data_IF_114133331905
#
_entry.id   IF_114133331905
#
_cell.length_a   1.000
_cell.length_b   1.000
_cell.length_c   1.000
_cell.angle_alpha   90.00
_cell.angle_beta   90.00
_cell.angle_gamma   90.00
#
_symmetry.space_group_name_H-M   'P 1'
#
loop_
_entity.id
_entity.type
_entity.pdbx_description
1 polymer ?
#
# COMPACT_ATOMS: atom_id res chain seq x y z
N UNK A 1 -8.67 33.30 -39.75
CA UNK A 1 -8.15 31.63 -39.43
C UNK A 1 -8.05 31.59 -37.82
N UNK A 2 -8.74 30.93 -37.25
CA UNK A 2 -8.95 30.85 -35.99
C UNK A 2 -8.14 29.75 -34.85
N UNK A 3 -7.43 30.50 -34.12
CA UNK A 3 -7.28 30.32 -33.01
C UNK A 3 -8.01 29.71 -32.15
N UNK A 4 -8.53 28.87 -31.82
CA UNK A 4 -9.05 28.81 -30.50
C UNK A 4 -9.82 26.76 -31.10
N UNK A 5 -9.76 26.45 -29.89
CA UNK A 5 -9.95 25.08 -29.36
C UNK A 5 -9.31 23.64 -29.11
N UNK A 6 -7.95 23.90 -29.37
CA UNK A 6 -7.19 22.80 -28.86
C UNK A 6 -6.57 22.91 -27.44
N UNK A 7 -6.36 24.19 -27.10
CA UNK A 7 -6.21 24.76 -25.65
C UNK A 7 -6.41 24.47 -24.33
N UNK A 8 -7.51 23.24 -24.43
CA UNK A 8 -8.46 23.22 -23.04
C UNK A 8 -8.78 21.92 -22.80
N UNK A 9 -7.98 21.17 -22.25
CA UNK A 9 -7.54 20.11 -21.54
C UNK A 9 -5.93 19.73 -20.96
N UNK A 10 -5.37 20.72 -20.57
CA UNK A 10 -4.59 20.37 -19.77
C UNK A 10 -5.57 20.75 -18.51
N UNK A 11 -5.87 19.40 -17.81
CA UNK A 11 -6.66 19.74 -16.42
C UNK A 11 -5.40 20.43 -15.64
N UNK A 12 -5.38 21.63 -15.07
CA UNK A 12 -4.61 22.55 -14.34
C UNK A 12 -3.92 22.11 -13.06
N UNK A 13 -3.09 21.17 -12.82
CA UNK A 13 -2.49 20.99 -11.59
C UNK A 13 -3.20 21.56 -10.69
N UNK A 14 -3.56 21.50 -9.54
CA UNK A 14 -4.01 22.15 -8.56
C UNK A 14 -2.89 22.80 -7.84
N UNK A 15 -3.04 23.70 -7.04
CA UNK A 15 -1.83 24.51 -5.94
C UNK A 15 -2.07 23.68 -4.99
N UNK A 16 -0.89 22.85 -4.48
CA UNK A 16 -0.51 22.61 -3.00
C UNK A 16 -0.76 23.10 -2.05
N UNK A 17 -1.65 23.71 -1.24
CA UNK A 17 -2.25 23.68 -0.22
C UNK A 17 -1.99 23.76 1.08
N UNK A 18 -1.47 21.90 1.61
CA UNK A 18 -0.73 21.58 2.45
C UNK A 18 -0.92 20.19 2.44
N UNK A 19 -0.57 19.19 3.13
CA UNK A 19 -0.38 17.86 3.57
C UNK A 19 -0.89 17.73 4.52
N UNK A 20 -1.13 16.19 4.95
CA UNK A 20 -1.65 15.13 5.53
C UNK A 20 0.08 14.11 5.82
N UNK A 21 0.18 13.88 7.31
CA UNK A 21 1.03 12.84 7.26
C UNK A 21 0.43 11.81 8.22
N UNK A 22 -0.05 10.55 8.06
CA UNK A 22 -0.67 9.97 8.37
C UNK A 22 0.20 8.60 8.70
N UNK A 23 -0.02 8.48 10.06
CA UNK A 23 0.24 6.88 10.76
C UNK A 23 -0.35 6.53 11.70
N UNK A 24 0.34 4.95 11.32
CA UNK A 24 -0.19 3.57 12.23
C UNK A 24 0.53 3.08 12.34
N UNK A 25 0.38 1.55 12.86
CA UNK A 25 1.24 0.48 13.31
C UNK A 25 0.22 -0.47 12.34
N UNK A 26 1.19 -1.06 11.79
CA UNK A 26 0.69 -2.35 10.45
C UNK A 26 1.30 -3.37 11.66
N UNK A 27 0.54 -4.24 11.96
CA UNK A 27 0.79 -5.79 12.32
C UNK A 27 0.47 -6.52 11.40
N UNK A 28 1.36 -7.70 11.92
CA UNK A 28 1.63 -8.80 10.78
C UNK A 28 0.66 -9.99 11.97
N UNK A 29 -0.64 -10.44 11.20
CA UNK A 29 -1.34 -11.12 11.97
C UNK A 29 -0.78 -12.57 11.61
N UNK A 30 -0.94 -12.92 10.48
CA UNK A 30 0.01 -14.17 9.91
C UNK A 30 1.06 -13.93 8.89
N UNK A 31 2.20 -14.95 9.10
CA UNK A 31 3.28 -14.55 8.39
C UNK A 31 3.17 -14.07 6.98
N UNK A 32 4.01 -13.39 7.00
CA UNK A 32 4.04 -11.83 5.63
C UNK A 32 5.23 -12.61 4.65
N UNK A 33 4.81 -12.71 3.62
CA UNK A 33 5.42 -12.94 2.07
C UNK A 33 5.59 -11.86 0.73
N UNK A 34 6.34 -11.18 1.02
CA UNK A 34 6.79 -9.88 0.31
C UNK A 34 7.68 -10.76 -0.76
N UNK A 35 8.00 -11.27 -2.16
CA UNK A 35 8.96 -11.63 -2.17
C UNK A 35 10.08 -10.76 -2.89
N UNK A 36 11.20 -11.08 -2.64
CA UNK A 36 12.31 -10.64 -3.41
C UNK A 36 12.85 -11.11 -4.97
N UNK A 37 13.39 -10.69 -5.65
CA UNK A 37 14.37 -11.17 -7.13
C UNK A 37 15.12 -12.46 -6.32
N UNK A 38 15.21 -13.44 -7.00
CA UNK A 38 15.75 -14.64 -6.72
C UNK A 38 17.66 -14.57 -7.36
N UNK A 39 17.59 -13.50 -8.58
CA UNK A 39 18.61 -13.47 -9.35
C UNK A 39 20.08 -13.54 -8.67
N UNK A 40 20.10 -13.58 -7.96
CA UNK A 40 21.37 -13.67 -6.90
C UNK A 40 21.39 -14.49 -5.68
N UNK A 41 20.72 -15.36 -5.27
CA UNK A 41 20.16 -16.43 -4.46
C UNK A 41 21.60 -17.23 -4.59
N UNK A 42 22.30 -16.89 -3.46
CA UNK A 42 23.29 -18.09 -3.24
C UNK A 42 23.39 -19.88 -3.09
N UNK A 43 23.69 -20.79 -3.28
CA UNK A 43 23.87 -22.16 -3.19
C UNK A 43 23.81 -22.04 -1.81
N UNK A 44 22.32 -22.35 -1.64
CA UNK A 44 22.16 -23.23 -0.04
C UNK A 44 21.42 -21.95 0.46
N UNK A 45 20.89 -21.04 -0.06
CA UNK A 45 19.91 -19.85 0.09
C UNK A 45 18.71 -20.58 0.11
N UNK A 46 17.41 -19.98 0.90
CA UNK A 46 16.29 -20.43 0.90
C UNK A 46 15.38 -20.08 -0.83
N UNK A 47 14.25 -20.87 -1.50
CA UNK A 47 14.17 -20.99 -2.26
C UNK A 47 13.14 -19.87 -2.65
N UNK A 48 12.61 -19.26 -1.92
CA UNK A 48 11.86 -17.63 -1.92
C UNK A 48 11.69 -17.15 -0.50
N UNK A 49 13.19 -16.16 -0.77
CA UNK A 49 13.49 -14.95 0.45
C UNK A 49 12.23 -13.97 -0.08
N UNK A 50 12.06 -13.23 1.27
CA UNK A 50 11.15 -11.73 1.35
C UNK A 50 12.59 -10.99 0.81
N UNK A 51 11.69 -9.30 0.69
CA UNK A 51 12.51 -8.30 0.66
C UNK A 51 13.10 -7.90 1.38
N UNK A 52 13.85 -7.21 1.62
CA UNK A 52 15.03 -6.62 2.45
C UNK A 52 15.42 -5.22 2.70
N UNK A 53 15.66 -4.69 2.90
CA UNK A 53 16.44 -3.38 3.57
C UNK A 53 17.90 -3.98 3.40
N UNK A 54 18.60 -3.29 2.27
CA UNK A 54 19.64 -3.31 1.54
C UNK A 54 21.08 -3.31 2.75
N UNK A 55 20.53 -2.50 3.47
CA UNK A 55 21.93 -1.67 4.65
C UNK A 55 21.38 -2.54 5.87
N UNK A 56 19.83 -2.34 6.38
CA UNK A 56 20.17 -2.99 7.60
C UNK A 56 19.73 -4.52 7.34
N UNK A 57 19.16 -5.21 6.27
CA UNK A 57 18.84 -6.58 6.15
C UNK A 57 17.35 -6.69 7.07
N UNK A 58 17.03 -5.67 7.36
CA UNK A 58 15.67 -6.05 8.15
C UNK A 58 14.53 -6.51 6.73
N UNK A 59 13.59 -6.93 7.11
CA UNK A 59 12.36 -7.29 6.63
C UNK A 59 11.63 -5.54 6.12
N UNK A 60 11.34 -5.15 5.49
CA UNK A 60 10.25 -3.95 4.34
C UNK A 60 9.44 -4.57 3.69
N UNK A 61 7.93 -3.40 4.08
CA UNK A 61 6.84 -3.88 3.22
C UNK A 61 7.41 -2.25 2.28
N UNK A 62 7.54 -2.95 0.99
CA UNK A 62 7.78 -1.53 0.05
C UNK A 62 6.59 -1.09 -0.42
N UNK A 63 6.14 0.10 -0.35
CA UNK A 63 5.59 1.24 -0.59
C UNK A 63 4.72 0.99 -1.98
N UNK A 64 5.64 0.30 -2.81
CA UNK A 64 5.12 -0.06 -4.29
C UNK A 64 3.36 -0.96 -4.13
N UNK A 65 4.16 -1.98 -3.24
CA UNK A 65 3.56 -3.15 -2.61
C UNK A 65 1.57 -2.82 -2.18
N UNK A 66 1.93 -1.87 -1.17
CA UNK A 66 0.66 -1.66 -0.70
C UNK A 66 0.41 -0.84 -1.11
N UNK A 67 0.70 0.45 -1.95
CA UNK A 67 -0.14 1.56 -3.20
C UNK A 67 -0.73 -0.11 -4.33
N UNK A 68 -0.40 -0.60 -5.08
CA UNK A 68 -0.72 -1.21 -6.12
C UNK A 68 -1.95 -2.47 -5.53
N UNK A 69 -1.41 -2.62 -4.37
CA UNK A 69 -2.31 -4.19 -3.88
C UNK A 69 -3.76 -2.75 -3.03
N UNK A 70 -3.69 -1.94 -2.70
CA UNK A 70 -4.71 -0.94 -2.05
C UNK A 70 -5.79 -0.50 -3.11
N UNK A 71 -4.93 0.02 -4.06
CA UNK A 71 -5.91 0.23 -5.20
C UNK A 71 -6.71 -0.70 -6.29
N UNK A 72 -5.45 -2.10 -6.07
CA UNK A 72 -6.43 -3.12 -6.56
C UNK A 72 -7.67 -3.42 -6.08
N UNK A 73 -7.89 -3.29 -4.36
CA UNK A 73 -8.98 -3.79 -3.44
C UNK A 73 -9.70 -2.41 -3.91
N UNK A 74 -9.67 -1.87 -4.16
CA UNK A 74 -10.47 -0.51 -4.16
C UNK A 74 -11.35 -0.69 -5.51
N UNK A 75 -10.59 -0.53 -6.78
CA UNK A 75 -11.04 -0.72 -8.10
C UNK A 75 -12.13 -1.93 -7.96
N UNK A 76 -11.47 -2.97 -7.73
CA UNK A 76 -12.19 -4.41 -7.28
C UNK A 76 -13.73 -4.08 -6.33
N UNK A 77 -13.62 -3.29 -5.34
CA UNK A 77 -15.22 -3.01 -4.97
C UNK A 77 -16.16 -2.14 -6.24
N UNK A 78 -15.29 -1.40 -6.46
CA UNK A 78 -16.02 -0.33 -7.39
C UNK A 78 -16.72 -1.23 -9.02
N UNK A 79 -16.04 -2.69 -9.03
CA UNK A 79 -16.28 -2.75 -10.58
C UNK A 79 -17.14 -3.88 -10.49
N UNK A 80 -17.86 -4.09 -11.82
CA UNK A 80 -18.77 -5.24 -12.07
C UNK A 80 -18.44 -5.74 -12.38
N UNK A 81 -18.13 -7.28 -12.86
CA UNK A 81 -17.67 -8.49 -13.44
C UNK A 81 -16.09 -8.70 -13.06
N UNK A 82 -15.58 -9.71 -13.73
CA UNK A 82 -14.13 -10.48 -13.57
C UNK A 82 -13.20 -9.89 -13.74
N UNK A 83 -13.19 -9.13 -14.88
CA UNK A 83 -12.45 -8.18 -15.74
C UNK A 83 -12.00 -7.10 -15.17
N UNK A 84 -10.93 -6.17 -14.48
CA UNK A 84 -10.96 -4.69 -13.54
C UNK A 84 -10.30 -3.78 -15.04
N UNK A 85 -11.03 -2.70 -14.82
CA UNK A 85 -10.54 -1.62 -15.89
C UNK A 85 -8.69 -1.84 -16.23
N UNK A 86 -8.03 -1.17 -16.92
CA UNK A 86 -6.91 -0.49 -17.14
C UNK A 86 -6.43 0.98 -16.03
N UNK A 87 -5.44 1.28 -15.36
CA UNK A 87 -5.28 1.98 -14.59
C UNK A 87 -5.76 3.28 -15.02
N UNK A 88 -5.92 3.92 -16.28
CA UNK A 88 -6.11 4.97 -17.13
C UNK A 88 -7.71 5.18 -17.06
N UNK A 89 -8.53 3.89 -16.90
CA UNK A 89 -9.67 4.31 -16.87
C UNK A 89 -10.97 3.80 -15.50
N UNK A 90 -9.58 3.53 -14.31
CA UNK A 90 -10.03 3.95 -12.74
C UNK A 90 -10.99 5.05 -12.84
N UNK A 91 -11.87 5.19 -11.86
CA UNK A 91 -12.75 6.44 -11.15
C UNK A 91 -11.79 7.38 -11.17
N UNK A 92 -12.53 8.65 -11.39
CA UNK A 92 -11.51 9.82 -10.75
C UNK A 92 -10.65 9.86 -9.95
N UNK A 93 -11.61 9.52 -8.42
CA UNK A 93 -11.48 9.40 -7.07
C UNK A 93 -10.36 8.62 -6.69
N UNK A 94 -10.04 7.36 -7.43
CA UNK A 94 -8.70 6.43 -7.24
C UNK A 94 -7.70 7.06 -8.14
N UNK A 95 -8.15 7.55 -9.40
CA UNK A 95 -6.83 8.28 -10.40
C UNK A 95 -6.51 9.40 -9.37
N UNK A 96 -7.37 10.08 -8.52
CA UNK A 96 -6.52 11.30 -7.91
C UNK A 96 -5.81 11.13 -6.76
N UNK A 97 -6.18 9.72 -5.89
CA UNK A 97 -5.53 9.29 -5.38
C UNK A 97 -4.44 8.79 -5.38
N UNK A 98 -4.28 7.98 -6.24
CA UNK A 98 -3.20 6.93 -6.78
C UNK A 98 -2.87 7.57 -7.95
N UNK A 99 -2.88 8.01 -8.93
CA UNK A 99 -2.35 8.66 -9.84
C UNK A 99 -2.95 7.92 -11.12
N UNK A 100 -2.20 8.26 -12.15
CA UNK A 100 -2.57 7.84 -13.22
C UNK A 100 -1.74 8.60 -14.99
N UNK A 101 -1.25 7.73 -15.23
CA UNK A 101 -0.47 8.41 -16.23
C UNK A 101 -1.76 8.15 -17.63
N UNK A 102 -1.70 9.25 -18.36
CA UNK A 102 -2.89 9.36 -19.68
C UNK A 102 -2.14 9.43 -21.34
N UNK A 103 -2.01 8.65 -21.69
CA UNK A 103 -1.53 8.01 -22.87
C UNK A 103 -2.01 9.36 -24.17
N UNK A 104 -1.18 10.00 -24.79
CA UNK A 104 -1.68 11.10 -25.81
C UNK A 104 -2.30 10.53 -27.35
N UNK A 105 -3.14 10.96 -27.73
CA UNK A 105 -3.74 10.27 -28.53
C UNK A 105 -3.01 10.22 -29.82
N UNK A 106 -1.68 10.41 -29.87
CA UNK A 106 -0.70 10.39 -30.82
C UNK A 106 0.47 9.53 -30.42
N UNK A 107 0.34 8.35 -29.18
CA UNK A 107 1.56 7.69 -29.04
C UNK A 107 2.17 8.56 -27.85
N UNK A 108 2.08 10.03 -27.71
CA UNK A 108 3.20 10.59 -27.13
C UNK A 108 2.86 10.87 -25.28
N UNK A 109 3.63 11.88 -24.36
CA UNK A 109 3.42 12.04 -23.56
C UNK A 109 2.15 12.93 -23.34
N UNK A 110 0.87 12.13 -23.05
CA UNK A 110 -0.15 12.75 -22.33
C UNK A 110 -0.20 13.03 -21.18
N UNK A 111 -1.17 14.01 -21.25
CA UNK A 111 -1.12 14.52 -19.35
C UNK A 111 -1.28 13.63 -18.17
N UNK A 112 -0.71 13.37 -17.28
CA UNK A 112 -1.16 12.97 -16.27
C UNK A 112 -1.67 13.27 -14.88
N UNK A 113 -2.67 11.83 -13.89
CA UNK A 113 -3.17 13.19 -12.75
C UNK A 113 -1.61 12.47 -12.03
N UNK A 114 -1.40 13.91 -11.51
CA UNK A 114 -0.44 12.89 -9.96
C UNK A 114 -1.40 12.43 -9.15
N UNK A 115 -0.41 11.87 -8.65
CA UNK A 115 -1.13 11.33 -7.07
C UNK A 115 -1.06 12.06 -5.78
N UNK A 116 -2.49 12.10 -5.19
CA UNK A 116 -2.00 12.86 -3.55
C UNK A 116 -1.84 12.01 -2.90
N UNK A 117 -1.70 10.53 -2.76
CA UNK A 117 -0.88 10.00 -1.57
C UNK A 117 0.27 9.58 -2.49
N UNK A 118 1.28 9.82 -0.80
CA UNK A 118 3.05 9.58 -1.16
C UNK A 118 3.05 7.99 -0.44
N UNK A 119 3.01 6.84 -0.51
CA UNK A 119 3.59 5.62 -0.31
C UNK A 119 5.13 5.80 0.25
N UNK A 120 5.68 5.10 1.18
CA UNK A 120 6.31 4.78 1.85
C UNK A 120 7.06 3.26 2.09
N UNK A 121 8.10 3.00 2.00
CA UNK A 121 8.63 1.50 2.55
C UNK A 121 8.56 1.47 4.02
N UNK A 122 7.80 0.65 4.50
CA UNK A 122 7.44 0.47 6.15
C UNK A 122 8.64 -0.50 6.76
N UNK A 123 8.98 0.47 7.55
CA UNK A 123 10.46 -0.89 8.59
C UNK A 123 9.56 -1.07 9.65
N UNK A 124 10.00 -1.90 9.94
CA UNK A 124 9.57 -2.60 11.36
C UNK A 124 9.82 -1.76 12.22
N UNK A 125 9.16 -1.47 13.09
CA UNK A 125 9.15 -0.29 14.44
C UNK A 125 10.78 -1.13 15.15
N UNK A 126 11.21 -0.51 16.00
CA UNK A 126 12.12 -0.62 17.01
C UNK A 126 11.56 -1.63 18.11
N UNK A 127 10.84 -1.87 18.72
CA UNK A 127 10.32 -2.35 19.57
C UNK A 127 10.19 -3.78 19.14
N UNK A 128 9.58 -3.99 17.90
CA UNK A 128 9.10 -4.92 16.89
C UNK A 128 10.56 -5.82 16.65
N UNK A 129 11.73 -4.84 16.34
CA UNK A 129 12.86 -5.71 15.60
C UNK A 129 13.73 -6.03 17.21
N UNK A 130 13.78 -5.65 17.96
CA UNK A 130 14.48 -6.00 19.48
C UNK A 130 13.77 -7.24 20.18
N UNK A 131 12.59 -7.45 20.08
CA UNK A 131 11.66 -8.69 20.00
C UNK A 131 12.18 -9.62 19.31
N UNK A 132 12.32 -9.45 17.75
CA UNK A 132 12.62 -10.48 16.91
C UNK A 132 13.48 -11.18 16.83
N UNK A 133 14.71 -9.87 17.03
CA UNK A 133 16.29 -10.43 17.82
C UNK A 133 16.41 -11.16 19.03
N UNK A 134 15.47 -11.02 19.49
CA UNK A 134 15.88 -11.78 21.04
C UNK A 134 15.82 -13.51 20.48
N UNK A 135 14.48 -13.89 19.44
CA UNK A 135 14.17 -15.17 19.05
C UNK A 135 14.90 -15.96 17.97
N UNK A 136 15.04 -17.20 18.72
CA UNK A 136 15.96 -18.11 18.08
C UNK A 136 15.26 -18.47 16.60
N UNK A 137 15.06 -17.42 15.30
CA UNK A 137 14.90 -17.58 14.05
C UNK A 137 15.20 -18.50 13.45
N UNK A 138 14.72 -18.95 12.09
CA UNK A 138 15.83 -19.94 10.91
C UNK A 138 16.25 -18.91 10.24
N UNK A 139 16.21 -17.54 9.56
CA UNK A 139 17.00 -16.39 9.04
C UNK A 139 17.08 -15.37 10.13
N UNK A 140 17.78 -14.41 9.80
CA UNK A 140 17.83 -13.08 10.21
C UNK A 140 16.31 -12.64 10.06
N UNK A 141 15.70 -12.06 11.79
CA UNK A 141 14.58 -11.54 11.40
C UNK A 141 13.43 -12.28 10.30
N UNK A 142 13.34 -13.37 10.10
CA UNK A 142 12.88 -14.80 9.40
C UNK A 142 12.32 -15.88 10.17
N UNK A 143 11.37 -16.65 9.34
CA UNK A 143 11.00 -17.58 9.60
C UNK A 143 10.69 -18.68 7.96
N UNK A 144 11.11 -19.77 8.43
CA UNK A 144 10.95 -20.44 6.97
C UNK A 144 9.94 -21.63 7.54
N UNK A 145 9.36 -21.39 6.44
CA UNK A 145 7.35 -22.38 6.29
C UNK A 145 8.15 -23.52 4.86
N UNK A 146 7.76 -24.76 5.27
CA UNK A 146 7.82 -25.40 3.96
C UNK A 146 6.60 -25.61 3.60
N UNK A 147 6.41 -25.78 2.50
CA UNK A 147 5.20 -25.92 1.38
C UNK A 147 5.46 -26.99 0.14
N UNK A 148 4.82 -27.70 0.23
CA UNK A 148 4.50 -28.78 -0.81
C UNK A 148 3.60 -29.29 -1.57
N UNK A 149 3.89 -29.13 -2.86
CA UNK A 149 3.36 -29.05 -4.13
C UNK A 149 3.07 -30.45 -5.02
N UNK A 150 1.79 -30.81 -4.74
CA UNK A 150 1.78 -32.56 -5.44
C UNK A 150 1.29 -32.62 -6.35
N UNK A 151 1.80 -33.01 -7.74
CA UNK A 151 1.54 -33.54 -8.87
C UNK A 151 0.15 -34.15 -8.99
N UNK A 152 -0.47 -33.72 -9.59
CA UNK A 152 -1.86 -34.58 -9.58
C UNK A 152 -1.97 -35.79 -10.44
N UNK A 153 -1.03 -35.99 -11.07
CA UNK A 153 -0.93 -37.48 -12.08
C UNK A 153 -0.25 -38.24 -11.45
N UNK A 154 1.30 -37.88 -11.20
CA UNK A 154 2.30 -38.84 -10.40
C UNK A 154 2.64 -38.91 -9.19
N UNK A 155 1.66 -38.28 -8.11
CA UNK A 155 1.35 -37.95 -7.02
C UNK A 155 3.15 -37.50 -6.29
N UNK A 156 3.81 -36.94 -7.19
CA UNK A 156 5.24 -36.14 -6.64
C UNK A 156 4.94 -35.78 -5.89
N UNK A 157 5.73 -35.49 -4.69
CA UNK A 157 5.79 -34.07 -3.95
C UNK A 157 7.11 -33.12 -4.55
N UNK A 158 6.47 -32.03 -4.42
CA UNK A 158 8.02 -30.98 -4.58
C UNK A 158 7.96 -29.87 -3.42
N UNK A 159 8.29 -29.93 -2.26
CA UNK A 159 8.66 -28.97 -1.71
C UNK A 159 9.86 -27.75 -1.70
N UNK A 160 9.33 -26.83 -1.31
CA UNK A 160 10.09 -25.87 -0.88
C UNK A 160 9.76 -24.80 -0.12
N UNK A 161 10.97 -24.19 0.04
CA UNK A 161 11.59 -23.29 1.73
C UNK A 161 10.48 -21.96 1.24
N UNK A 162 9.65 -21.15 2.07
CA UNK A 162 9.10 -20.11 1.89
C UNK A 162 9.60 -19.11 2.85
N UNK A 163 10.59 -18.02 2.90
CA UNK A 163 10.70 -17.31 4.11
C UNK A 163 10.10 -15.87 4.12
N UNK A 164 9.43 -16.41 5.34
CA UNK A 164 8.28 -14.89 5.33
C UNK A 164 8.67 -14.20 6.87
N UNK A 165 8.20 -12.98 7.23
CA UNK A 165 8.17 -12.45 8.13
C UNK A 165 7.63 -12.87 9.26
N UNK A 166 7.54 -12.95 10.79
CA UNK A 166 6.73 -13.97 11.33
C UNK A 166 5.35 -13.28 12.02
N UNK A 167 4.41 -13.59 12.06
CA UNK A 167 3.36 -13.19 12.75
C UNK A 167 3.82 -12.34 14.23
N UNK A 168 2.76 -10.93 14.31
CA UNK A 168 3.24 -10.22 15.40
C UNK A 168 3.76 -9.28 15.08
N UNK A 169 5.44 -9.35 14.50
CA UNK A 169 5.97 -8.18 13.97
C UNK A 169 4.91 -6.92 13.29
N UNK A 170 5.53 -5.94 13.70
CA UNK A 170 4.63 -4.89 13.87
C UNK A 170 6.06 -3.75 12.98
N UNK A 171 5.23 -2.96 12.02
CA UNK A 171 6.12 -1.89 10.98
C UNK A 171 5.42 -0.28 11.44
N UNK A 172 6.23 0.80 11.02
CA UNK A 172 5.79 1.65 11.11
C UNK A 172 5.38 2.41 9.43
N UNK A 173 3.54 2.44 10.12
CA UNK A 173 2.98 2.15 8.70
C UNK A 173 2.81 4.32 9.14
N UNK A 174 2.77 4.53 6.98
CA UNK A 174 3.20 6.09 7.00
C UNK A 174 2.79 6.36 5.70
N UNK A 175 1.72 7.39 5.45
CA UNK A 175 1.39 8.09 4.49
C UNK A 175 1.84 9.72 4.43
N UNK A 176 1.93 10.16 3.19
CA UNK A 176 1.29 11.31 2.94
C UNK A 176 0.66 11.66 2.06
N UNK A 177 -0.89 12.36 2.30
CA UNK A 177 -1.84 13.07 1.31
C UNK A 177 -1.50 14.39 1.22
N UNK A 178 -1.36 14.96 -0.03
CA UNK A 178 -1.13 16.16 -1.03
C UNK A 178 -2.77 16.66 -0.71
N UNK A 179 -2.70 17.93 -0.31
CA UNK A 179 -3.59 18.59 0.09
C UNK A 179 -4.19 19.68 -1.30
N UNK A 180 -5.10 19.67 -2.53
CA UNK A 180 -4.81 20.11 -3.17
C UNK A 180 -6.44 20.97 -3.21
N UNK A 181 -7.49 20.59 -2.89
CA UNK A 181 -8.90 21.07 -2.64
C UNK A 181 -9.46 20.82 -1.45
N UNK A 182 -9.76 21.48 -0.77
CA UNK A 182 -9.87 21.29 0.99
C UNK A 182 -11.43 20.50 0.82
N UNK A 183 -12.34 21.13 0.13
CA UNK A 183 -13.70 20.16 -0.04
C UNK A 183 -13.55 18.72 -0.52
N UNK A 184 -12.58 18.10 -1.31
CA UNK A 184 -12.38 17.16 -1.39
C UNK A 184 -11.53 15.77 -0.50
N UNK A 185 -11.29 16.37 0.64
CA UNK A 185 -10.68 15.63 1.70
C UNK A 185 -10.80 14.72 2.16
N UNK A 186 -12.24 15.32 2.76
CA UNK A 186 -13.29 13.73 3.30
C UNK A 186 -13.69 12.67 2.72
N UNK A 187 -13.66 13.00 1.14
CA UNK A 187 -13.89 11.85 0.60
C UNK A 187 -12.94 11.26 0.24
N UNK A 188 -11.85 12.02 0.22
CA UNK A 188 -10.57 11.11 0.15
C UNK A 188 -10.30 10.14 1.19
N UNK A 189 -10.39 10.87 2.09
CA UNK A 189 -9.60 10.19 3.39
C UNK A 189 -10.81 9.06 3.51
N UNK A 190 -11.88 9.08 3.31
CA UNK A 190 -13.61 7.91 3.61
C UNK A 190 -12.99 6.76 2.46
N UNK A 191 -12.74 7.55 1.55
CA UNK A 191 -12.30 5.96 0.39
C UNK A 191 -11.05 5.34 0.75
N UNK A 192 -9.55 6.15 1.11
CA UNK A 192 -8.68 5.79 2.07
C UNK A 192 -9.20 5.27 2.93
N UNK A 193 -10.05 5.16 4.21
CA UNK A 193 -10.72 4.35 5.04
C UNK A 193 -11.00 3.21 4.33
N UNK A 194 -11.78 3.15 3.49
CA UNK A 194 -12.24 1.85 2.84
C UNK A 194 -11.37 0.79 2.32
N UNK A 195 -10.30 1.81 1.33
CA UNK A 195 -9.00 0.31 0.74
C UNK A 195 -8.81 0.17 2.01
N UNK A 196 -8.18 0.45 3.42
CA UNK A 196 -7.45 0.53 4.15
C UNK A 196 -8.26 -1.22 5.02
N UNK A 197 -9.43 -1.04 5.44
CA UNK A 197 -10.37 -1.92 5.92
C UNK A 197 -10.62 -2.95 4.64
N UNK A 198 -10.48 -2.86 3.70
CA UNK A 198 -10.14 -3.81 2.54
C UNK A 198 -8.93 -4.47 2.69
N UNK A 199 -7.85 -4.20 3.24
CA UNK A 199 -6.68 -4.66 3.22
C UNK A 199 -6.71 -5.24 4.55
N UNK A 200 -7.64 -5.18 5.46
CA UNK A 200 -7.35 -6.15 6.52
C UNK A 200 -8.05 -7.03 6.72
N UNK A 201 -9.23 -6.99 5.78
CA UNK A 201 -10.18 -8.39 5.10
C UNK A 201 -9.50 -9.46 4.45
N UNK A 202 -8.34 -8.80 3.79
CA UNK A 202 -7.50 -9.50 2.65
C UNK A 202 -6.38 -9.90 2.80
N UNK A 203 -5.58 -9.67 2.10
CA UNK A 203 -3.89 -10.08 2.71
C UNK A 203 -3.10 -9.23 1.99
N UNK A 204 -1.67 -8.58 2.46
CA UNK A 204 -0.80 -8.65 1.69
C UNK A 204 0.38 -9.20 1.34
N UNK A 205 1.23 -8.87 0.39
CA UNK A 205 2.04 -10.14 -0.64
C UNK A 205 1.52 -11.16 -1.18
N UNK A 206 2.34 -12.02 -1.39
CA UNK A 206 1.92 -13.68 -1.87
C UNK A 206 1.37 -14.41 -0.74
N UNK A 207 0.98 -15.76 -1.47
CA UNK A 207 0.00 -16.82 -0.93
C UNK A 207 -0.69 -16.85 0.22
N UNK A 208 -1.71 -15.53 -0.37
CA UNK A 208 -2.74 -14.97 0.73
C UNK A 208 -4.12 -16.06 0.87
N UNK A 209 -4.44 -16.73 -0.03
CA UNK A 209 -5.39 -18.01 -0.31
C UNK A 209 -5.07 -18.88 0.39
N UNK A 210 -3.70 -19.33 1.27
CA UNK A 210 -2.91 -19.75 2.08
C UNK A 210 -2.51 -20.20 3.48
N UNK A 211 -3.48 -18.83 3.45
CA UNK A 211 -3.62 -18.16 4.96
C UNK A 211 -2.07 -16.96 5.50
N UNK A 212 -1.49 -16.61 4.10
CA UNK A 212 -0.44 -15.71 4.67
C UNK A 212 -0.51 -14.25 4.26
N UNK A 213 -0.26 -13.13 5.30
CA UNK A 213 -0.11 -12.48 5.12
C UNK A 213 -1.47 -11.15 5.68
N UNK A 214 -2.32 -11.93 6.70
CA UNK A 214 -2.91 -10.65 7.35
C UNK A 214 -2.64 -9.87 7.93
N UNK A 215 -3.11 -8.92 8.06
CA UNK A 215 -2.45 -7.51 8.86
C UNK A 215 -3.84 -7.33 9.12
N UNK A 216 -3.41 -6.14 10.19
CA UNK A 216 -4.31 -5.25 11.23
C UNK A 216 -3.35 -3.60 11.58
N UNK A 217 -4.60 -2.63 11.41
CA UNK A 217 -3.76 -1.50 11.88
C UNK A 217 -4.22 -0.93 12.77
N UNK A 218 -3.51 0.00 13.39
CA UNK A 218 -3.37 0.16 14.68
C UNK A 218 -3.19 1.70 14.97
N UNK A 219 -3.78 2.61 15.55
CA UNK A 219 -3.31 3.86 16.35
C UNK A 219 -2.60 4.90 15.62
N UNK A 220 -4.39 4.83 14.73
CA UNK A 220 -3.83 5.91 13.87
C UNK A 220 -3.63 7.46 14.24
N UNK A 221 -2.44 8.39 13.61
CA UNK A 221 -2.78 10.05 14.08
C UNK A 221 -2.57 10.21 12.60
N UNK A 222 -2.83 11.41 12.66
CA UNK A 222 -2.62 12.01 11.37
C UNK A 222 -2.16 13.39 11.91
N UNK A 223 -1.46 14.57 11.19
CA UNK A 223 -0.62 15.31 11.68
C UNK A 223 -1.18 16.43 10.24
N UNK A 224 -1.06 17.83 10.40
CA UNK A 224 -1.13 18.75 9.41
C UNK A 224 0.03 19.76 9.18
N UNK A 225 0.42 19.65 7.99
CA UNK A 225 1.46 21.06 7.41
C UNK A 225 0.71 21.51 6.68
N UNK A 226 0.45 23.41 6.43
CA UNK A 226 -0.12 24.02 5.92
C UNK A 226 0.67 24.52 5.15
N UNK A 227 0.33 25.09 4.14
CA UNK A 227 1.57 25.80 3.26
C UNK A 227 0.61 27.47 3.03
N UNK A 228 -0.90 27.24 3.46
CA UNK A 228 -1.32 28.72 2.86
C UNK A 228 -2.25 29.06 3.64
N UNK A 229 -2.44 28.79 4.63
CA UNK A 229 -3.60 28.97 5.74
C UNK A 229 -3.17 27.68 6.86
N UNK A 230 -2.90 28.53 8.46
CA UNK A 230 -2.17 27.21 9.60
C UNK A 230 -3.63 27.27 9.84
N UNK A 231 -4.26 27.53 10.09
CA UNK A 231 -5.71 26.93 10.92
C UNK A 231 -7.11 25.96 9.84
N UNK A 232 -6.38 26.07 8.60
CA UNK A 232 -7.56 25.16 7.89
C UNK A 232 -7.99 24.02 8.15
N UNK A 233 -7.51 23.31 8.74
CA UNK A 233 -7.73 21.97 9.41
C UNK A 233 -7.58 22.28 11.12
N UNK A 234 -8.94 21.77 11.89
CA UNK A 234 -8.39 22.18 13.01
C UNK A 234 -7.89 20.61 14.01
N UNK A 235 -7.53 20.34 15.19
CA UNK A 235 -7.38 19.30 15.76
C UNK A 235 -8.11 18.20 15.51
N UNK A 236 -9.60 18.87 16.11
CA UNK A 236 -10.76 18.36 16.22
C UNK A 236 -10.67 17.57 14.86
N UNK A 237 -10.90 17.76 13.73
CA UNK A 237 -10.90 17.84 11.94
C UNK A 237 -10.17 16.52 11.76
N UNK A 238 -8.91 16.82 12.49
CA UNK A 238 -7.73 15.14 12.22
C UNK A 238 -7.94 14.00 12.92
N UNK A 239 -8.76 14.33 13.98
CA UNK A 239 -8.97 13.12 15.20
C UNK A 239 -9.95 12.45 14.53
N UNK A 240 -11.05 12.93 13.62
CA UNK A 240 -12.24 13.00 13.10
C UNK A 240 -11.44 11.86 11.85
N UNK A 241 -10.64 12.67 10.78
CA UNK A 241 -9.99 11.78 9.54
C UNK A 241 -9.42 10.47 9.93
N UNK A 242 -8.40 10.67 11.47
CA UNK A 242 -7.76 9.22 12.23
C UNK A 242 -8.85 8.19 12.60
N UNK A 243 -10.16 8.76 13.09
CA UNK A 243 -11.36 7.84 13.48
C UNK A 243 -11.76 7.48 12.36
N UNK A 244 -12.20 8.21 11.12
CA UNK A 244 -12.29 7.57 9.78
C UNK A 244 -11.52 6.24 9.08
N UNK A 245 -10.45 6.52 9.11
CA UNK A 245 -9.01 5.49 8.68
C UNK A 245 -9.49 4.37 9.49
N UNK A 246 -9.14 4.35 10.89
CA UNK A 246 -9.23 3.20 11.40
C UNK A 246 -10.91 1.90 11.73
N UNK A 247 -11.86 2.74 11.24
CA UNK A 247 -12.82 2.34 11.08
C UNK A 247 -13.39 2.20 9.24
N UNK A 248 -12.67 2.04 8.61
CA UNK A 248 -12.98 2.42 7.01
C UNK A 248 -13.79 3.75 6.93
N UNK A 249 -14.34 4.04 5.74
CA UNK A 249 -14.89 4.87 5.31
C UNK A 249 -16.50 4.79 5.85
N UNK A 250 -17.33 3.71 6.13
CA UNK A 250 -18.43 3.55 6.11
C UNK A 250 -18.91 4.05 6.92
N UNK A 251 -19.15 5.78 6.96
CA UNK A 251 -20.48 6.43 7.45
C UNK A 251 -21.88 5.30 7.12
N UNK A 252 -22.30 5.36 8.95
CA UNK A 252 -23.78 4.59 9.42
C UNK A 252 -24.57 5.68 9.09
#
# INVERSE_FOLDING_TARGET
ISFTEAETNMEQQSTLKGKLDIRARLRIETGLHIGASSDFAPIGAVDSPFVRDPLSRQPIIPGSSLKGKLRTLLVRSMTEGYVLPDVKDDSDEVRRLFGAALKGKDGGEGGGKTARLQFFDLRLSEASFERLKELELETYIGEIKWENTINRITAAANPRQIERVPAGAEFDFRLVYNIEHEDEVAEDMALLGDGLQLLQMDYLGGHGSRGYGRVSLHDFTVSYFSLSAPDALTQEKLDEIAAVLAKGGQTS
#
